data_IF_140957099182
#
_entry.id   IF_140957099182
#
_cell.length_a   1.000
_cell.length_b   1.000
_cell.length_c   1.000
_cell.angle_alpha   90.00
_cell.angle_beta   90.00
_cell.angle_gamma   90.00
#
_symmetry.space_group_name_H-M   'P 1'
#
loop_
_entity.id
_entity.type
_entity.pdbx_description
1 polymer ?
#
# COMPACT_ATOMS: atom_id res chain seq x y z
N UNK A 1 -60.20 75.03 -149.86
CA UNK A 1 -59.13 74.97 -148.67
C UNK A 1 -59.31 74.59 -147.34
N UNK A 2 -60.36 75.06 -147.24
CA UNK A 2 -61.43 75.13 -145.88
C UNK A 2 -61.88 73.93 -145.46
N UNK A 3 -62.74 73.20 -146.11
CA UNK A 3 -63.75 72.17 -146.27
C UNK A 3 -63.12 71.07 -145.64
N UNK A 4 -61.54 70.80 -146.04
CA UNK A 4 -61.27 69.18 -145.84
C UNK A 4 -60.44 69.47 -144.44
N UNK A 5 -59.89 70.47 -144.02
CA UNK A 5 -59.63 70.51 -142.43
C UNK A 5 -60.97 71.00 -141.19
N UNK A 6 -62.03 71.43 -141.56
CA UNK A 6 -63.21 71.04 -140.42
C UNK A 6 -63.70 69.75 -140.85
N UNK A 7 -63.85 68.60 -141.77
CA UNK A 7 -64.44 67.63 -141.66
C UNK A 7 -63.42 65.97 -141.46
N UNK A 8 -62.02 66.33 -141.18
CA UNK A 8 -60.97 65.78 -140.32
C UNK A 8 -60.70 66.20 -138.87
N UNK A 9 -61.30 67.18 -138.89
CA UNK A 9 -61.33 67.82 -137.24
C UNK A 9 -62.49 67.16 -136.37
N UNK A 10 -63.69 67.38 -137.37
CA UNK A 10 -64.69 66.64 -137.21
C UNK A 10 -64.64 64.84 -136.69
N UNK A 11 -64.51 64.25 -137.79
CA UNK A 11 -63.85 63.05 -137.51
C UNK A 11 -63.50 62.32 -136.37
N UNK A 12 -62.21 62.88 -136.12
CA UNK A 12 -61.22 63.10 -134.88
C UNK A 12 -62.24 63.54 -133.58
N UNK A 13 -62.90 63.68 -133.79
CA UNK A 13 -64.14 64.39 -131.96
C UNK A 13 -65.58 63.23 -132.50
N UNK A 14 -66.05 62.70 -133.48
CA UNK A 14 -66.55 61.71 -133.35
C UNK A 14 -66.52 60.16 -133.72
N UNK A 15 -64.81 60.15 -133.27
CA UNK A 15 -64.04 58.89 -133.12
C UNK A 15 -63.35 57.95 -134.08
N UNK A 16 -63.36 58.76 -135.22
CA UNK A 16 -62.17 58.21 -136.53
C UNK A 16 -61.40 58.76 -136.50
N UNK A 17 -60.11 58.07 -135.71
CA UNK A 17 -59.15 58.06 -135.67
C UNK A 17 -58.17 57.69 -136.85
N UNK A 18 -57.23 58.11 -137.05
CA UNK A 18 -56.24 57.20 -138.29
C UNK A 18 -55.70 55.95 -137.41
N UNK A 19 -55.91 54.48 -138.26
CA UNK A 19 -55.07 53.50 -138.25
C UNK A 19 -54.09 53.49 -137.21
N UNK A 20 -52.62 54.10 -137.64
CA UNK A 20 -51.67 53.89 -136.77
C UNK A 20 -51.66 54.63 -135.42
N UNK A 21 -52.33 55.87 -135.30
CA UNK A 21 -52.80 56.60 -134.07
C UNK A 21 -53.43 55.72 -132.95
N UNK A 22 -54.33 54.84 -133.66
CA UNK A 22 -55.29 53.37 -133.09
C UNK A 22 -54.33 52.24 -132.20
N UNK A 23 -53.53 51.91 -133.34
CA UNK A 23 -52.45 50.96 -132.76
C UNK A 23 -51.34 51.21 -132.02
N UNK A 24 -50.53 52.52 -131.96
CA UNK A 24 -50.20 53.12 -130.88
C UNK A 24 -50.34 53.29 -129.70
N UNK A 25 -51.95 54.05 -129.25
CA UNK A 25 -52.89 54.24 -128.33
C UNK A 25 -53.22 52.63 -127.83
N UNK A 26 -53.22 51.20 -128.54
CA UNK A 26 -53.71 50.45 -128.15
C UNK A 26 -52.40 49.61 -127.46
N UNK A 27 -50.85 49.89 -128.28
CA UNK A 27 -50.06 49.34 -127.78
C UNK A 27 -49.82 49.53 -126.64
N UNK A 28 -49.74 51.17 -126.52
CA UNK A 28 -49.67 51.95 -124.87
C UNK A 28 -50.89 51.57 -123.92
N UNK A 29 -51.94 51.05 -124.26
CA UNK A 29 -53.27 50.80 -123.22
C UNK A 29 -51.93 48.90 -122.99
N UNK A 30 -51.82 48.39 -123.94
CA UNK A 30 -51.64 46.86 -123.63
C UNK A 30 -49.99 47.09 -122.40
N UNK A 31 -48.93 47.97 -122.89
CA UNK A 31 -47.96 48.21 -122.18
C UNK A 31 -48.47 48.92 -120.71
N UNK A 32 -49.50 49.42 -120.62
CA UNK A 32 -49.91 50.41 -119.03
C UNK A 32 -50.33 48.89 -118.29
N UNK A 33 -51.43 48.48 -118.80
CA UNK A 33 -52.08 46.99 -118.77
C UNK A 33 -51.21 45.59 -118.21
N UNK A 34 -49.74 45.56 -118.58
CA UNK A 34 -48.93 45.07 -118.44
C UNK A 34 -48.14 45.51 -116.95
N UNK A 35 -47.52 46.87 -117.58
CA UNK A 35 -47.35 47.08 -115.37
C UNK A 35 -48.21 47.41 -114.53
N UNK A 36 -50.09 47.65 -115.08
CA UNK A 36 -50.58 47.49 -114.39
C UNK A 36 -50.56 46.36 -113.25
N UNK A 37 -50.68 44.76 -114.37
CA UNK A 37 -50.68 43.44 -113.60
C UNK A 37 -49.22 43.53 -112.85
N UNK A 38 -47.99 43.74 -113.11
CA UNK A 38 -47.07 43.69 -112.39
C UNK A 38 -46.79 44.26 -111.17
N UNK A 39 -47.54 45.72 -111.50
CA UNK A 39 -47.41 46.09 -110.22
C UNK A 39 -48.42 45.43 -109.04
N UNK A 40 -49.42 44.86 -109.56
CA UNK A 40 -50.52 43.64 -108.71
C UNK A 40 -49.80 42.52 -108.39
N UNK A 41 -49.02 41.75 -108.68
CA UNK A 41 -48.38 40.49 -108.62
C UNK A 41 -47.47 41.07 -107.46
N UNK A 42 -46.52 42.46 -107.64
CA UNK A 42 -45.67 42.79 -106.88
C UNK A 42 -46.47 43.30 -105.09
N UNK A 43 -47.57 44.30 -105.33
CA UNK A 43 -48.71 44.41 -104.36
C UNK A 43 -48.92 43.30 -103.33
N UNK A 44 -49.21 41.98 -104.23
CA UNK A 44 -49.92 40.76 -103.87
C UNK A 44 -48.68 40.11 -103.23
N UNK A 45 -47.48 40.25 -103.70
CA UNK A 45 -46.35 39.39 -102.97
C UNK A 45 -45.65 40.06 -101.54
N UNK A 46 -45.61 41.80 -101.59
CA UNK A 46 -45.70 42.24 -100.66
C UNK A 46 -46.72 42.33 -99.29
N UNK A 47 -47.82 42.17 -99.73
CA UNK A 47 -48.66 42.05 -98.92
C UNK A 47 -48.80 40.82 -97.96
N UNK A 48 -48.74 39.68 -98.73
CA UNK A 48 -48.24 38.35 -98.26
C UNK A 48 -47.52 38.49 -97.24
N UNK A 49 -46.12 38.75 -97.82
CA UNK A 49 -44.82 38.87 -96.85
C UNK A 49 -44.88 39.73 -95.81
N UNK A 50 -45.95 40.63 -95.79
CA UNK A 50 -46.39 41.85 -94.65
C UNK A 50 -46.88 40.71 -93.36
N UNK A 51 -47.92 40.06 -93.68
CA UNK A 51 -49.40 38.96 -93.08
C UNK A 51 -48.17 38.25 -92.75
N UNK A 52 -47.01 37.90 -93.08
CA UNK A 52 -46.28 36.52 -92.38
C UNK A 52 -45.62 37.20 -91.44
N UNK A 53 -45.03 38.38 -91.64
CA UNK A 53 -44.03 39.01 -91.06
C UNK A 53 -44.77 39.47 -89.67
N UNK A 54 -46.23 40.09 -90.20
CA UNK A 54 -47.06 40.40 -88.56
C UNK A 54 -47.35 38.61 -87.97
N UNK A 55 -47.68 38.00 -88.42
CA UNK A 55 -47.61 36.25 -88.14
C UNK A 55 -46.14 35.85 -87.23
N UNK A 56 -45.37 36.52 -87.50
CA UNK A 56 -44.22 36.36 -86.79
C UNK A 56 -43.89 37.00 -85.80
N UNK A 57 -43.92 38.61 -85.76
CA UNK A 57 -44.16 39.14 -84.92
C UNK A 57 -45.49 39.01 -83.03
N UNK A 58 -46.39 38.15 -83.90
CA UNK A 58 -47.39 37.87 -83.15
C UNK A 58 -46.85 36.42 -81.97
N UNK A 59 -46.20 35.41 -83.02
CA UNK A 59 -45.47 34.58 -82.40
C UNK A 59 -44.51 34.60 -81.43
N UNK A 60 -43.90 35.37 -81.76
CA UNK A 60 -42.64 36.19 -81.53
C UNK A 60 -42.63 37.20 -79.51
N UNK A 61 -43.99 37.97 -79.54
CA UNK A 61 -44.56 38.27 -78.40
C UNK A 61 -45.33 37.29 -77.65
N UNK A 62 -45.39 35.94 -78.11
CA UNK A 62 -46.25 35.17 -77.22
C UNK A 62 -44.92 34.24 -76.48
N UNK A 63 -43.88 34.00 -77.30
CA UNK A 63 -42.50 33.59 -76.66
C UNK A 63 -42.16 34.20 -75.51
N UNK A 64 -42.31 35.61 -75.93
CA UNK A 64 -41.38 36.73 -75.12
C UNK A 64 -42.26 36.47 -73.49
N UNK A 65 -43.74 36.63 -74.07
CA UNK A 65 -44.48 36.66 -72.57
C UNK A 65 -44.52 35.75 -71.67
N UNK A 66 -44.53 33.80 -72.16
CA UNK A 66 -43.99 32.99 -72.13
C UNK A 66 -42.44 32.92 -71.11
N UNK A 67 -41.53 33.32 -71.53
CA UNK A 67 -40.75 33.32 -70.94
C UNK A 67 -40.39 34.11 -69.88
N UNK A 68 -40.70 35.82 -70.12
CA UNK A 68 -40.82 36.73 -68.74
C UNK A 68 -41.79 36.15 -67.70
N UNK A 69 -42.88 35.10 -68.35
CA UNK A 69 -43.37 34.52 -66.97
C UNK A 69 -43.00 33.97 -66.22
N UNK A 70 -42.18 32.36 -67.42
CA UNK A 70 -41.02 32.04 -66.32
C UNK A 70 -39.58 32.63 -65.84
N UNK A 71 -39.07 33.76 -66.29
CA UNK A 71 -38.24 34.46 -65.53
C UNK A 71 -38.52 34.76 -64.18
N UNK A 72 -40.10 35.56 -64.28
CA UNK A 72 -40.86 35.91 -62.71
C UNK A 72 -40.84 34.92 -61.40
N UNK A 73 -41.22 33.41 -62.32
CA UNK A 73 -41.65 32.34 -61.30
C UNK A 73 -39.92 32.09 -60.76
N UNK A 74 -39.06 31.76 -61.40
CA UNK A 74 -37.48 31.64 -61.13
C UNK A 74 -37.03 32.47 -60.81
N UNK A 75 -36.73 33.83 -60.80
CA UNK A 75 -36.87 35.39 -59.56
C UNK A 75 -37.61 34.95 -58.29
N UNK A 76 -38.60 34.48 -58.38
CA UNK A 76 -39.50 34.44 -56.81
C UNK A 76 -39.24 33.51 -56.00
N UNK A 77 -38.47 31.96 -57.01
CA UNK A 77 -38.00 30.93 -56.72
C UNK A 77 -36.69 31.36 -55.61
N UNK A 78 -35.78 32.04 -56.52
CA UNK A 78 -34.26 32.48 -55.91
C UNK A 78 -34.63 33.47 -54.56
N UNK A 79 -35.37 34.29 -54.73
CA UNK A 79 -35.83 35.44 -53.49
C UNK A 79 -36.36 34.35 -52.25
N UNK A 80 -36.77 33.43 -52.61
CA UNK A 80 -37.64 32.61 -51.28
C UNK A 80 -36.27 31.47 -50.93
N UNK A 81 -35.56 31.22 -51.93
CA UNK A 81 -33.93 30.58 -51.54
C UNK A 81 -33.11 30.94 -50.45
N UNK A 82 -32.85 32.72 -50.88
CA UNK A 82 -32.15 33.13 -50.49
C UNK A 82 -32.31 33.91 -48.90
N UNK A 83 -33.76 34.13 -48.93
CA UNK A 83 -34.46 33.85 -47.29
C UNK A 83 -34.64 32.74 -46.45
N UNK A 84 -34.37 31.86 -47.25
CA UNK A 84 -33.54 30.24 -46.86
C UNK A 84 -32.74 30.17 -45.87
N UNK A 85 -31.55 30.68 -47.20
CA UNK A 85 -30.23 30.65 -46.78
C UNK A 85 -30.02 31.98 -45.38
N UNK A 86 -30.44 33.25 -45.75
CA UNK A 86 -30.71 34.08 -44.42
C UNK A 86 -30.79 33.39 -43.24
N UNK A 87 -32.09 32.50 -43.44
CA UNK A 87 -32.72 32.40 -42.05
C UNK A 87 -31.73 31.10 -41.57
N UNK A 88 -31.21 30.02 -42.43
CA UNK A 88 -30.18 29.03 -42.23
C UNK A 88 -29.39 29.54 -41.35
N UNK A 89 -28.87 30.89 -41.79
CA UNK A 89 -27.37 31.55 -41.38
C UNK A 89 -27.45 32.12 -40.01
N UNK A 90 -28.67 32.59 -40.06
CA UNK A 90 -29.40 32.86 -38.37
C UNK A 90 -28.98 32.54 -37.46
N UNK A 91 -29.89 30.38 -38.27
CA UNK A 91 -29.70 29.62 -36.80
C UNK A 91 -28.54 29.14 -36.57
N UNK A 92 -27.84 29.06 -37.83
CA UNK A 92 -25.98 28.52 -37.84
C UNK A 92 -25.47 29.28 -36.63
N UNK A 93 -25.45 30.57 -36.63
CA UNK A 93 -24.61 31.48 -35.68
C UNK A 93 -25.36 31.43 -34.36
N UNK A 94 -26.95 30.81 -34.16
CA UNK A 94 -27.49 31.29 -33.10
C UNK A 94 -26.96 29.49 -32.24
N UNK A 95 -27.00 28.24 -32.94
CA UNK A 95 -26.54 27.34 -32.54
C UNK A 95 -24.81 27.31 -31.84
N UNK A 96 -23.99 28.36 -33.37
CA UNK A 96 -22.67 28.20 -32.51
C UNK A 96 -22.82 28.93 -31.32
N UNK A 97 -23.33 30.21 -30.86
CA UNK A 97 -23.04 31.03 -29.99
C UNK A 97 -23.51 30.09 -28.34
N UNK A 98 -24.64 29.45 -28.12
CA UNK A 98 -25.23 28.42 -27.39
C UNK A 98 -24.45 27.30 -27.40
N UNK A 99 -23.11 26.94 -28.32
CA UNK A 99 -22.11 25.90 -28.36
C UNK A 99 -21.38 26.47 -27.18
N UNK A 100 -20.78 27.68 -27.82
CA UNK A 100 -19.78 28.86 -26.89
C UNK A 100 -20.23 29.03 -25.56
N UNK A 101 -21.51 28.95 -24.90
CA UNK A 101 -21.92 29.14 -23.48
C UNK A 101 -21.87 27.86 -22.90
N UNK A 102 -22.55 27.18 -23.56
CA UNK A 102 -22.17 25.32 -22.83
C UNK A 102 -20.94 24.70 -22.92
N UNK A 103 -20.18 25.76 -23.12
CA UNK A 103 -18.60 25.02 -23.49
C UNK A 103 -17.84 25.88 -21.95
N UNK A 104 -18.23 27.04 -21.72
CA UNK A 104 -18.36 28.22 -20.64
C UNK A 104 -18.70 27.36 -19.33
N UNK A 105 -19.92 27.34 -19.62
CA UNK A 105 -20.53 26.36 -18.50
C UNK A 105 -19.69 25.24 -17.58
N UNK A 106 -19.87 23.85 -18.73
CA UNK A 106 -18.93 23.15 -18.27
C UNK A 106 -17.78 23.70 -17.85
N UNK A 107 -16.92 24.10 -18.59
CA UNK A 107 -15.38 24.62 -18.02
C UNK A 107 -15.57 25.25 -16.29
N UNK A 108 -16.60 25.96 -16.05
CA UNK A 108 -17.01 26.10 -15.05
C UNK A 108 -17.23 25.13 -13.66
N UNK A 109 -18.25 24.25 -14.11
CA UNK A 109 -18.08 23.05 -13.54
C UNK A 109 -17.39 22.25 -13.42
N UNK A 110 -16.27 21.84 -14.24
CA UNK A 110 -15.18 21.15 -14.50
C UNK A 110 -14.35 21.92 -13.69
N UNK A 111 -14.51 22.88 -13.42
CA UNK A 111 -13.48 23.57 -12.48
C UNK A 111 -13.73 23.60 -10.70
N UNK A 112 -15.01 24.07 -10.51
CA UNK A 112 -15.72 23.41 -9.27
C UNK A 112 -15.55 22.25 -8.66
N UNK A 113 -15.56 21.00 -9.47
CA UNK A 113 -15.39 19.28 -9.37
C UNK A 113 -13.82 19.16 -9.07
N UNK A 114 -13.35 20.25 -9.68
CA UNK A 114 -11.69 19.96 -8.87
C UNK A 114 -11.64 20.56 -7.97
N UNK A 115 -12.15 21.81 -7.74
CA UNK A 115 -11.96 22.04 -6.53
C UNK A 115 -12.42 21.21 -5.18
N UNK A 116 -13.71 20.75 -5.36
CA UNK A 116 -14.45 20.18 -4.42
C UNK A 116 -13.43 18.70 -4.32
N UNK A 117 -12.97 18.31 -5.32
CA UNK A 117 -12.48 16.71 -5.29
C UNK A 117 -11.00 16.89 -4.59
N UNK A 118 -10.31 17.97 -4.78
CA UNK A 118 -8.82 18.36 -4.02
C UNK A 118 -9.47 18.73 -2.79
N UNK A 119 -9.98 19.46 -2.46
CA UNK A 119 -10.38 19.90 -0.86
C UNK A 119 -10.74 18.30 -0.19
N UNK A 120 -11.82 17.59 -0.67
CA UNK A 120 -11.50 15.98 -0.12
C UNK A 120 -10.36 15.49 -0.37
N UNK A 121 -9.30 15.39 -0.86
CA UNK A 121 -8.04 14.60 -0.49
C UNK A 121 -7.45 15.59 0.56
N UNK A 122 -7.49 16.69 0.33
CA UNK A 122 -7.18 17.28 1.51
C UNK A 122 -7.19 16.99 3.28
N UNK A 123 -8.44 16.99 2.79
CA UNK A 123 -9.49 16.39 4.45
C UNK A 123 -9.17 15.32 4.29
N UNK A 124 -9.16 13.98 4.06
CA UNK A 124 -8.76 12.77 3.84
C UNK A 124 -7.61 12.70 4.00
N UNK A 125 -6.42 13.26 4.16
CA UNK A 125 -5.18 13.62 4.07
C UNK A 125 -5.00 13.65 5.99
N UNK A 126 -5.77 15.16 6.04
CA UNK A 126 -5.52 15.69 7.62
C UNK A 126 -6.78 14.58 8.19
N UNK A 127 -7.73 13.30 7.97
CA UNK A 127 -8.23 12.60 8.85
C UNK A 127 -7.39 11.28 9.35
N UNK A 128 -6.64 10.54 7.83
CA UNK A 128 -5.37 10.32 8.21
C UNK A 128 -4.27 10.20 8.82
N UNK A 129 -4.11 11.72 9.17
CA UNK A 129 -2.81 11.97 10.02
C UNK A 129 -3.93 12.14 11.34
N UNK A 130 -4.73 12.47 11.63
CA UNK A 130 -5.44 12.39 12.94
C UNK A 130 -5.41 11.01 13.16
N UNK A 131 -5.78 10.21 12.55
CA UNK A 131 -5.96 8.48 13.04
C UNK A 131 -4.62 8.16 13.64
N UNK A 132 -3.45 8.38 12.96
CA UNK A 132 -2.46 7.68 12.66
C UNK A 132 -1.61 8.40 14.63
N UNK A 133 -2.01 9.80 14.39
CA UNK A 133 -1.66 10.60 16.19
C UNK A 133 -2.51 9.73 16.93
N UNK A 134 -3.86 9.30 16.95
CA UNK A 134 -4.49 8.52 17.93
C UNK A 134 -4.03 7.53 17.80
N UNK A 135 -3.75 6.44 17.38
CA UNK A 135 -3.24 5.26 17.63
C UNK A 135 -2.01 5.33 17.96
N UNK A 136 -1.11 6.01 17.68
CA UNK A 136 0.47 6.39 18.34
C UNK A 136 0.04 6.39 19.86
N UNK A 137 -1.02 7.72 19.81
CA UNK A 137 -1.25 8.02 21.77
C UNK A 137 -1.92 6.91 22.04
N UNK A 138 -3.04 5.95 21.71
CA UNK A 138 -3.88 4.94 22.10
C UNK A 138 -2.50 4.12 22.40
N UNK A 139 -1.51 3.41 21.71
CA UNK A 139 -0.13 3.17 21.90
C UNK A 139 0.25 3.31 23.28
N UNK A 140 0.80 4.41 23.31
CA UNK A 140 1.54 5.29 24.32
C UNK A 140 1.02 5.19 25.47
N UNK A 141 -0.45 5.01 25.84
CA UNK A 141 -1.12 5.07 26.99
C UNK A 141 -1.34 3.83 27.37
N UNK A 142 -1.64 2.55 26.68
CA UNK A 142 -1.46 0.84 27.07
C UNK A 142 -0.28 0.84 27.34
N UNK A 143 0.72 1.29 26.44
CA UNK A 143 2.48 0.92 27.27
C UNK A 143 2.18 1.45 28.56
N UNK A 144 1.88 2.49 28.90
CA UNK A 144 1.55 3.05 30.61
C UNK A 144 1.11 2.83 31.53
N UNK A 145 -0.36 1.94 30.95
CA UNK A 145 -1.23 1.52 32.17
C UNK A 145 -0.05 -0.11 32.40
N UNK A 146 0.57 -0.98 31.11
CA UNK A 146 1.23 -2.09 31.55
C UNK A 146 2.01 -1.91 32.69
N UNK A 147 3.20 -0.79 32.21
CA UNK A 147 4.05 -0.50 32.97
C UNK A 147 3.73 -0.16 34.77
N UNK A 148 2.67 0.59 34.49
CA UNK A 148 2.05 0.71 35.45
C UNK A 148 1.35 -0.52 36.24
N UNK A 149 0.50 -1.10 36.09
CA UNK A 149 0.48 -2.46 35.93
C UNK A 149 1.61 -3.23 36.56
N UNK A 150 2.65 -3.23 36.03
CA UNK A 150 3.96 -4.41 36.86
C UNK A 150 4.44 -3.32 38.07
N UNK A 151 4.31 -2.07 38.32
CA UNK A 151 4.93 -1.50 39.52
C UNK A 151 3.71 -1.76 40.48
N UNK A 152 2.65 -1.73 40.24
CA UNK A 152 1.65 -2.19 41.46
C UNK A 152 1.81 -3.17 41.65
N UNK A 153 1.84 -4.63 40.98
CA UNK A 153 1.97 -6.01 41.31
C UNK A 153 3.28 -5.83 42.10
N UNK A 154 4.63 -5.24 41.44
CA UNK A 154 5.90 -5.26 42.24
C UNK A 154 5.44 -4.70 43.94
N UNK A 155 5.77 -3.33 44.14
CA UNK A 155 4.44 -2.66 44.93
C UNK A 155 3.93 -3.73 45.82
N UNK A 156 3.08 -4.18 45.80
CA UNK A 156 2.21 -5.16 46.18
C UNK A 156 3.01 -6.44 46.87
N UNK A 157 3.53 -6.94 45.91
CA UNK A 157 4.76 -8.33 46.19
C UNK A 157 5.69 -8.01 47.48
N UNK A 158 6.05 -6.64 47.79
CA UNK A 158 7.14 -6.02 48.33
C UNK A 158 6.16 -5.71 49.56
N UNK A 159 5.34 -5.50 49.94
CA UNK A 159 4.48 -4.76 50.81
C UNK A 159 3.75 -6.68 51.81
N UNK A 160 3.48 -7.85 51.01
CA UNK A 160 3.34 -8.84 51.53
C UNK A 160 4.46 -9.22 52.05
N UNK A 161 5.71 -8.79 51.57
CA UNK A 161 6.96 -9.48 51.74
C UNK A 161 7.32 -9.03 53.10
N UNK A 162 7.47 -7.98 53.63
CA UNK A 162 7.39 -6.87 54.90
C UNK A 162 5.98 -7.34 55.38
N UNK A 163 4.83 -7.41 55.00
CA UNK A 163 4.39 -7.89 56.15
C UNK A 163 4.39 -9.27 57.12
N UNK A 164 5.11 -9.92 56.08
CA UNK A 164 5.38 -11.28 56.28
C UNK A 164 6.87 -11.33 57.52
N UNK A 165 7.86 -10.73 57.23
CA UNK A 165 8.56 -10.09 57.84
C UNK A 165 8.86 -9.70 59.13
N UNK A 166 7.60 -8.72 58.88
CA UNK A 166 6.69 -8.39 60.67
C UNK A 166 6.04 -9.40 61.50
N UNK A 167 5.21 -10.94 60.42
CA UNK A 167 4.99 -11.42 61.45
C UNK A 167 5.74 -12.61 61.74
N UNK A 168 6.98 -12.95 61.28
CA UNK A 168 8.45 -13.81 61.49
C UNK A 168 8.78 -12.45 63.23
N UNK A 169 9.00 -11.47 62.77
CA UNK A 169 9.97 -10.56 63.57
C UNK A 169 8.43 -10.98 64.96
N UNK A 170 7.36 -10.03 64.73
CA UNK A 170 6.60 -10.70 66.01
C UNK A 170 6.18 -11.99 66.69
N UNK A 171 6.62 -13.08 65.99
CA UNK A 171 6.34 -14.47 66.17
C UNK A 171 8.00 -15.01 67.05
N UNK A 172 9.38 -14.06 66.80
CA UNK A 172 10.16 -14.58 67.37
C UNK A 172 10.07 -13.61 68.72
N UNK A 173 10.09 -12.34 68.97
CA UNK A 173 9.33 -11.81 69.82
C UNK A 173 8.86 -12.33 70.79
N UNK A 174 7.62 -13.10 71.01
CA UNK A 174 6.80 -13.55 71.30
C UNK A 174 7.45 -15.29 72.07
N UNK A 175 8.33 -15.49 70.94
CA UNK A 175 8.96 -16.71 71.72
C UNK A 175 9.91 -15.84 72.59
N UNK A 176 10.42 -15.16 72.67
CA UNK A 176 11.18 -14.43 73.76
C UNK A 176 10.81 -13.96 74.68
N UNK A 177 9.82 -13.58 74.64
CA UNK A 177 8.87 -13.11 76.05
C UNK A 177 8.60 -14.44 76.37
N UNK A 178 8.06 -15.47 76.25
CA UNK A 178 7.99 -17.02 76.69
C UNK A 178 9.11 -17.61 77.64
N UNK A 179 10.20 -17.27 76.77
CA UNK A 179 11.23 -17.35 77.34
C UNK A 179 11.75 -16.57 78.18
N UNK A 180 11.50 -15.64 78.62
CA UNK A 180 11.52 -14.46 79.49
C UNK A 180 10.74 -14.95 80.59
N UNK A 181 9.48 -15.42 80.96
CA UNK A 181 8.59 -15.38 81.59
C UNK A 181 8.42 -16.59 82.06
N UNK A 182 9.26 -17.84 81.44
CA UNK A 182 9.86 -18.95 82.04
C UNK A 182 10.88 -18.76 82.90
N UNK A 183 11.51 -18.17 82.47
CA UNK A 183 12.72 -17.47 83.81
C UNK A 183 12.84 -16.97 84.98
N UNK A 184 11.35 -16.66 84.39
CA UNK A 184 10.93 -15.23 85.89
C UNK A 184 10.49 -16.56 86.60
N UNK A 185 9.55 -17.42 86.12
CA UNK A 185 9.01 -18.32 86.68
C UNK A 185 9.56 -19.01 87.89
N UNK A 186 10.98 -19.58 86.71
CA UNK A 186 11.90 -20.38 87.53
C UNK A 186 12.67 -19.63 88.65
N UNK A 187 12.71 -18.24 88.57
CA UNK A 187 13.22 -17.65 89.56
C UNK A 187 12.38 -17.32 90.69
N UNK A 188 11.01 -17.35 90.55
CA UNK A 188 9.65 -16.94 91.65
C UNK A 188 9.67 -18.28 92.09
N UNK A 189 9.40 -19.90 91.83
CA UNK A 189 9.78 -20.81 92.40
C UNK A 189 11.39 -21.15 93.45
N UNK A 190 12.27 -20.80 92.98
CA UNK A 190 13.44 -20.77 93.46
C UNK A 190 13.21 -19.65 95.12
N UNK A 191 12.86 -18.52 94.27
CA UNK A 191 12.63 -17.70 95.81
C UNK A 191 11.76 -18.20 96.54
N UNK A 192 10.14 -18.63 96.31
CA UNK A 192 8.99 -19.30 96.92
C UNK A 192 9.75 -20.96 97.61
N UNK A 193 10.83 -21.47 97.35
CA UNK A 193 10.87 -22.45 98.18
C UNK A 193 12.26 -22.11 98.96
N UNK A 194 13.29 -21.27 98.55
CA UNK A 194 13.81 -20.91 99.47
C UNK A 194 13.91 -20.02 100.58
N UNK A 195 12.47 -18.98 100.31
CA UNK A 195 11.94 -18.69 101.59
C UNK A 195 11.36 -19.86 102.53
N UNK A 196 11.79 -19.10 103.66
CA UNK A 196 11.63 -20.42 104.76
C UNK A 196 10.09 -19.72 105.32
N UNK A 197 9.41 -20.89 105.65
CA UNK A 197 7.71 -20.53 106.33
C UNK A 197 7.68 -19.50 107.58
N UNK A 198 7.13 -18.58 106.75
CA UNK A 198 6.34 -17.64 107.66
C UNK A 198 7.00 -17.11 108.78
N UNK A 199 7.55 -15.73 108.91
CA UNK A 199 7.69 -14.85 109.88
C UNK A 199 8.65 -13.54 110.04
N UNK A 200 9.40 -14.03 109.05
CA UNK A 200 10.78 -12.66 109.03
C UNK A 200 10.91 -12.63 107.93
N UNK A 201 11.21 -11.24 107.67
CA UNK A 201 11.74 -10.19 106.60
C UNK A 201 12.58 -11.10 105.90
N UNK A 202 12.37 -10.68 104.52
CA UNK A 202 13.34 -10.58 103.02
C UNK A 202 14.79 -10.56 103.39
N UNK A 203 15.48 -11.36 104.17
CA UNK A 203 16.98 -11.25 104.37
C UNK A 203 17.90 -11.28 103.63
N UNK A 204 18.49 -10.52 103.32
CA UNK A 204 19.32 -10.96 101.92
C UNK A 204 20.60 -12.16 101.81
N UNK A 205 20.71 -12.80 100.97
CA UNK A 205 21.24 -14.02 100.88
C UNK A 205 23.17 -13.53 101.84
N UNK A 206 23.44 -12.21 102.08
CA UNK A 206 24.61 -12.03 102.74
C UNK A 206 24.11 -12.44 104.58
N UNK A 207 23.33 -12.35 104.67
CA UNK A 207 22.51 -12.40 106.27
C UNK A 207 22.98 -14.05 106.16
N UNK A 208 22.48 -14.96 105.19
CA UNK A 208 22.54 -16.49 106.10
C UNK A 208 24.32 -16.78 105.81
N UNK A 209 24.67 -16.19 104.93
CA UNK A 209 26.02 -16.88 105.12
C UNK A 209 26.66 -16.08 106.28
N UNK A 210 26.39 -15.07 106.81
CA UNK A 210 26.73 -14.16 108.19
C UNK A 210 26.08 -15.61 109.18
N UNK A 211 24.74 -15.39 109.54
CA UNK A 211 24.42 -16.26 110.33
C UNK A 211 25.17 -17.45 110.55
N UNK A 212 25.06 -18.27 109.02
CA UNK A 212 26.05 -20.03 109.22
C UNK A 212 27.36 -19.58 109.48
N UNK A 213 28.18 -18.38 109.46
CA UNK A 213 28.98 -18.43 109.54
C UNK A 213 29.58 -17.69 111.00
N UNK A 214 28.57 -17.16 111.82
CA UNK A 214 28.28 -17.25 113.53
C UNK A 214 28.18 -18.44 113.75
N UNK A 215 27.07 -19.16 113.44
CA UNK A 215 26.75 -20.29 113.90
C UNK A 215 28.08 -21.70 113.91
N UNK A 216 28.79 -21.35 112.81
CA UNK A 216 30.05 -21.84 112.24
C UNK A 216 31.31 -21.67 113.34
N UNK A 217 31.21 -20.72 113.78
CA UNK A 217 32.46 -19.95 114.84
C UNK A 217 31.71 -20.44 116.15
N UNK A 218 30.51 -20.16 116.27
CA UNK A 218 29.99 -20.80 117.94
C UNK A 218 30.23 -22.32 117.74
N UNK A 219 29.71 -22.85 117.05
CA UNK A 219 30.21 -24.26 117.13
C UNK A 219 31.98 -24.39 117.08
N UNK A 220 33.00 -23.96 116.12
CA UNK A 220 34.34 -24.09 116.01
C UNK A 220 34.62 -23.93 117.51
N UNK A 221 34.14 -22.84 118.22
CA UNK A 221 33.99 -22.24 119.83
C UNK A 221 33.88 -24.19 120.67
N UNK A 222 32.95 -24.34 120.40
CA UNK A 222 32.21 -25.12 121.79
C UNK A 222 33.01 -26.44 121.14
N UNK A 223 33.43 -26.51 120.13
CA UNK A 223 34.64 -27.79 119.64
C UNK A 223 35.27 -27.48 120.30
N UNK A 224 36.38 -26.14 120.09
CA UNK A 224 37.15 -25.93 120.93
C UNK A 224 37.44 -26.01 122.05
N UNK A 225 36.38 -25.68 123.35
CA UNK A 225 36.08 -25.92 124.15
C UNK A 225 35.79 -27.51 124.92
N UNK A 226 35.26 -28.24 123.87
CA UNK A 226 35.10 -29.94 124.04
C UNK A 226 36.64 -30.33 123.84
N UNK A 227 37.18 -29.78 123.30
CA UNK A 227 38.97 -30.32 122.68
C UNK A 227 39.46 -30.08 123.91
N UNK A 228 39.64 -29.35 124.57
CA UNK A 228 40.10 -28.65 125.54
C UNK A 228 39.91 -29.69 126.65
N UNK A 229 38.46 -29.71 127.04
CA UNK A 229 38.11 -31.01 128.13
C UNK A 229 38.40 -32.15 127.96
N UNK A 230 39.00 -32.67 126.22
CA UNK A 230 38.95 -33.69 125.64
C UNK A 230 40.29 -33.69 126.10
N UNK A 231 41.47 -33.08 125.94
CA UNK A 231 42.76 -32.73 126.19
C UNK A 231 43.21 -32.96 127.67
N UNK A 232 42.12 -32.60 128.41
CA UNK A 232 41.99 -32.62 130.49
C UNK A 232 42.01 -33.79 130.35
N UNK A 233 40.72 -34.74 129.79
CA UNK A 233 40.43 -36.31 130.01
C UNK A 233 41.54 -37.39 129.50
N UNK A 234 42.11 -36.71 128.53
CA UNK A 234 43.54 -37.38 127.73
C UNK A 234 44.38 -37.44 128.81
N UNK A 235 44.91 -36.35 129.30
CA UNK A 235 45.82 -36.52 130.00
C UNK A 235 45.75 -37.20 131.31
N UNK A 236 44.34 -37.20 131.51
CA UNK A 236 43.34 -38.15 133.01
C UNK A 236 43.60 -39.66 132.35
N UNK A 237 43.41 -39.54 131.03
CA UNK A 237 43.16 -41.42 130.39
C UNK A 237 44.57 -41.99 130.34
N UNK A 238 45.77 -40.86 129.82
CA UNK A 238 46.67 -40.84 130.03
C UNK A 238 47.73 -41.32 131.41
N UNK A 239 47.15 -40.56 132.67
CA UNK A 239 47.48 -40.87 133.86
C UNK A 239 46.64 -42.21 133.82
N UNK A 240 45.49 -43.04 133.36
CA UNK A 240 44.79 -44.08 133.51
C UNK A 240 45.17 -44.90 132.98
N UNK A 241 45.92 -44.73 131.43
CA UNK A 241 46.19 -45.54 130.49
C UNK A 241 47.88 -46.26 131.06
N UNK A 242 48.28 -45.19 131.50
CA UNK A 242 49.91 -45.68 131.98
C UNK A 242 49.63 -46.32 133.00
N UNK A 243 48.61 -46.80 133.76
CA UNK A 243 47.93 -47.72 134.96
C UNK A 243 47.40 -48.58 133.75
N UNK A 244 46.62 -48.85 132.83
CA UNK A 244 46.45 -49.76 132.22
C UNK A 244 47.28 -50.50 131.16
N UNK A 245 48.69 -49.89 130.55
CA UNK A 245 49.73 -50.38 129.77
C UNK A 245 50.20 -51.12 130.95
N UNK A 246 49.95 -51.61 131.98
CA UNK A 246 50.57 -52.69 132.94
C UNK A 246 49.52 -53.80 133.02
N UNK A 247 48.90 -53.95 132.00
CA UNK A 247 47.37 -55.03 132.65
C UNK A 247 46.59 -54.99 130.79
N UNK A 248 46.93 -54.65 130.00
CA UNK A 248 46.32 -55.13 128.46
C UNK A 248 47.56 -54.81 127.47
N UNK A 249 48.09 -55.78 127.00
CA UNK A 249 48.73 -56.45 126.08
C UNK A 249 48.48 -57.60 125.31
N UNK A 250 47.38 -57.10 124.42
CA UNK A 250 46.93 -58.29 123.99
C UNK A 250 45.53 -57.91 122.66
N UNK A 251 46.57 -58.20 121.32
CA UNK A 251 45.43 -58.71 120.00
C UNK A 251 44.66 -57.29 119.49
N UNK A 252 44.92 -57.48 118.08
CA UNK A 252 44.23 -57.17 116.50
C UNK A 252 43.53 -56.74 116.29
N UNK A 253 42.66 -56.61 115.10
CA UNK A 253 43.07 -56.62 113.82
C UNK A 253 42.37 -56.06 112.49
N UNK A 254 42.22 -55.16 111.82
CA UNK A 254 42.13 -55.26 110.14
C UNK A 254 40.28 -54.89 110.14
N UNK A 255 40.51 -54.40 108.18
CA UNK A 255 39.26 -53.98 107.51
C UNK A 255 38.52 -53.30 107.30
N UNK A 256 37.82 -52.86 105.89
CA UNK A 256 37.91 -53.03 104.55
C UNK A 256 37.44 -51.77 103.69
N UNK A 257 37.45 -51.60 102.14
CA UNK A 257 37.38 -50.84 101.25
C UNK A 257 35.71 -50.72 100.76
N UNK A 258 35.20 -51.22 99.54
CA UNK A 258 35.39 -49.97 98.62
C UNK A 258 34.22 -49.61 97.98
N UNK A 259 34.76 -48.67 96.06
CA UNK A 259 33.99 -48.81 95.54
C UNK A 259 33.04 -47.85 94.36
N UNK A 260 32.82 -48.26 92.99
CA UNK A 260 32.70 -47.01 92.07
C UNK A 260 31.17 -47.23 91.16
N UNK A 261 31.27 -46.56 90.44
CA UNK A 261 30.35 -46.24 89.33
C UNK A 261 28.93 -46.74 88.78
N UNK A 262 28.28 -45.84 87.96
CA UNK A 262 27.24 -46.85 86.85
C UNK A 262 26.32 -45.70 86.01
N UNK A 263 26.71 -45.33 84.53
CA UNK A 263 25.95 -45.94 83.56
C UNK A 263 24.75 -45.43 82.88
N UNK A 264 24.99 -44.68 81.90
CA UNK A 264 24.99 -45.35 79.99
C UNK A 264 23.35 -45.91 79.99
N UNK A 265 22.18 -44.89 79.10
CA UNK A 265 21.08 -45.26 78.48
C UNK A 265 20.81 -43.89 77.54
N UNK A 266 21.19 -43.56 76.38
CA UNK A 266 20.67 -42.56 75.77
C UNK A 266 21.19 -42.50 74.11
N UNK A 267 21.70 -43.79 73.81
CA UNK A 267 22.77 -43.43 72.52
C UNK A 267 21.68 -44.08 70.82
N UNK A 268 20.80 -45.37 71.80
CA UNK A 268 20.48 -45.49 70.76
C UNK A 268 19.29 -44.80 69.95
N UNK A 269 18.76 -44.00 70.58
CA UNK A 269 17.18 -43.21 70.03
C UNK A 269 17.73 -42.12 69.26
N UNK A 270 18.95 -41.53 69.42
CA UNK A 270 19.87 -40.52 68.45
C UNK A 270 19.93 -41.13 67.03
N UNK A 271 20.28 -42.29 67.49
CA UNK A 271 20.80 -42.71 65.69
C UNK A 271 19.72 -42.76 64.65
N UNK A 272 18.58 -43.24 65.32
CA UNK A 272 17.59 -43.51 64.59
C UNK A 272 16.64 -41.87 63.67
N UNK A 273 16.93 -40.98 64.81
CA UNK A 273 16.40 -39.70 64.10
C UNK A 273 17.26 -39.08 62.90
N UNK A 274 18.86 -39.01 63.19
CA UNK A 274 19.22 -39.03 62.23
C UNK A 274 19.64 -39.74 61.09
N UNK A 275 18.85 -40.91 60.50
CA UNK A 275 18.79 -41.93 59.42
C UNK A 275 17.99 -40.97 58.58
N UNK A 276 16.59 -40.65 59.03
CA UNK A 276 15.22 -40.07 58.60
C UNK A 276 15.53 -39.27 58.16
N UNK A 277 16.19 -37.89 58.48
CA UNK A 277 16.92 -36.62 57.97
C UNK A 277 17.48 -36.77 57.18
N UNK A 278 18.93 -37.70 56.95
CA UNK A 278 19.68 -37.83 55.80
C UNK A 278 18.54 -38.53 54.87
N UNK A 279 17.17 -39.25 54.49
CA UNK A 279 16.73 -39.54 53.48
C UNK A 279 16.32 -38.56 52.86
N UNK A 280 15.48 -37.67 53.75
CA UNK A 280 14.81 -37.02 53.57
C UNK A 280 15.62 -35.69 52.83
N UNK A 281 16.89 -35.76 52.87
CA UNK A 281 17.37 -34.39 52.58
C UNK A 281 17.67 -35.47 51.13
N UNK A 282 18.15 -36.48 50.90
CA UNK A 282 18.46 -37.13 49.71
C UNK A 282 17.39 -37.23 48.75
N UNK A 283 15.93 -37.09 49.16
CA UNK A 283 15.28 -37.26 48.16
C UNK A 283 15.04 -36.03 47.51
N UNK A 284 15.01 -34.75 48.26
CA UNK A 284 14.78 -33.96 48.23
C UNK A 284 16.04 -32.80 47.15
N UNK A 285 17.57 -33.01 47.48
CA UNK A 285 18.38 -33.25 46.43
C UNK A 285 18.17 -34.05 44.99
N UNK A 286 17.70 -34.93 45.05
CA UNK A 286 17.27 -35.74 43.62
C UNK A 286 16.13 -35.15 42.74
N UNK A 287 15.00 -34.61 43.36
CA UNK A 287 13.95 -33.84 43.01
C UNK A 287 14.42 -32.16 42.56
N UNK A 288 15.53 -31.65 42.96
CA UNK A 288 16.48 -30.64 42.61
C UNK A 288 17.59 -30.92 41.60
N UNK A 289 18.02 -31.74 41.40
CA UNK A 289 18.60 -32.55 40.24
C UNK A 289 17.72 -32.84 39.10
N UNK A 290 16.18 -33.09 39.04
CA UNK A 290 15.48 -33.68 38.34
C UNK A 290 14.94 -31.99 37.78
N UNK A 291 14.71 -31.51 38.11
CA UNK A 291 14.54 -30.13 38.14
C UNK A 291 15.67 -29.37 37.47
N UNK A 292 16.68 -29.53 37.75
CA UNK A 292 17.95 -28.68 36.76
C UNK A 292 18.57 -29.12 35.89
N UNK A 293 18.02 -30.49 35.23
CA UNK A 293 17.83 -31.24 34.49
C UNK A 293 16.95 -31.38 33.14
N UNK A 294 15.60 -30.93 33.38
CA UNK A 294 14.72 -30.18 32.61
C UNK A 294 14.62 -28.65 32.30
N UNK A 295 15.14 -28.21 33.27
CA UNK A 295 15.37 -26.75 32.48
C UNK A 295 16.69 -26.81 31.41
N UNK A 296 17.92 -27.36 31.91
CA UNK A 296 19.08 -27.39 30.75
C UNK A 296 18.01 -28.12 29.45
N UNK A 297 17.54 -29.19 29.35
CA UNK A 297 16.89 -29.70 28.26
C UNK A 297 16.01 -28.30 27.61
N UNK A 298 15.35 -27.32 28.85
CA UNK A 298 14.51 -26.58 27.66
C UNK A 298 15.35 -25.73 27.49
N UNK A 299 16.26 -25.20 27.78
CA UNK A 299 17.37 -24.40 27.17
C UNK A 299 18.06 -24.92 26.41
N UNK A 300 18.27 -26.01 25.83
CA UNK A 300 19.05 -26.58 24.73
C UNK A 300 17.79 -26.42 23.30
N UNK A 301 16.34 -27.13 23.87
CA UNK A 301 15.58 -26.66 23.00
C UNK A 301 15.41 -25.26 22.50
N UNK A 302 15.09 -24.38 23.25
CA UNK A 302 14.92 -23.24 23.38
C UNK A 302 16.44 -22.34 22.42
N UNK A 303 17.53 -23.11 22.70
CA UNK A 303 18.55 -22.54 21.49
C UNK A 303 18.43 -22.52 20.39
N UNK A 304 18.35 -23.99 20.20
CA UNK A 304 17.71 -24.65 18.58
C UNK A 304 16.96 -23.90 17.93
N UNK A 305 15.89 -23.90 18.71
CA UNK A 305 14.85 -22.74 18.08
C UNK A 305 15.03 -21.87 18.05
N UNK A 306 16.20 -21.15 18.78
CA UNK A 306 16.29 -19.51 18.03
C UNK A 306 17.35 -19.45 17.18
N UNK A 307 18.54 -20.89 16.67
CA UNK A 307 19.13 -20.93 15.73
C UNK A 307 18.62 -21.10 14.27
N UNK A 308 17.31 -22.10 14.86
CA UNK A 308 17.07 -22.04 13.32
C UNK A 308 15.65 -20.74 12.94
N UNK A 309 15.16 -19.49 14.33
CA UNK A 309 14.94 -18.20 13.42
C UNK A 309 15.68 -17.73 12.79
N UNK A 310 17.02 -17.45 13.40
CA UNK A 310 17.80 -16.83 12.78
C UNK A 310 18.07 -17.30 11.69
N UNK A 311 18.65 -18.41 11.22
CA UNK A 311 18.77 -18.91 10.36
C UNK A 311 17.39 -18.78 8.99
N UNK A 312 16.36 -18.50 9.78
CA UNK A 312 15.23 -17.85 8.68
C UNK A 312 14.59 -16.53 8.17
N UNK A 313 15.23 -15.56 9.48
CA UNK A 313 15.62 -14.31 9.25
C UNK A 313 16.62 -14.17 8.43
N UNK A 314 17.74 -15.03 8.27
CA UNK A 314 18.87 -14.48 7.08
C UNK A 314 18.29 -14.74 5.43
N UNK A 315 17.57 -15.77 5.39
CA UNK A 315 17.40 -16.58 3.84
C UNK A 315 16.14 -15.04 3.74
N UNK A 316 15.36 -15.11 4.69
CA UNK A 316 14.27 -13.65 4.21
C UNK A 316 15.25 -12.20 4.41
N UNK A 317 15.91 -12.10 4.91
CA UNK A 317 16.81 -10.65 4.59
C UNK A 317 17.51 -11.21 3.45
N UNK A 318 18.09 -12.16 2.65
CA UNK A 318 18.76 -12.68 1.49
C UNK A 318 17.45 -11.69 0.22
N UNK A 319 16.19 -12.81 1.04
CA UNK A 319 15.40 -12.65 -0.32
C UNK A 319 14.69 -11.09 -0.42
N UNK A 320 14.72 -10.30 1.10
CA UNK A 320 14.50 -9.16 0.72
C UNK A 320 15.49 -8.04 -0.24
N UNK A 321 16.41 -8.29 0.24
CA UNK A 321 18.02 -8.09 -1.07
C UNK A 321 17.48 -8.23 -2.21
N UNK A 322 17.12 -9.47 -2.80
CA UNK A 322 16.81 -9.42 -4.10
C UNK A 322 15.74 -9.06 -4.59
N UNK A 323 15.14 -8.98 -4.16
CA UNK A 323 13.51 -8.00 -4.28
C UNK A 323 14.34 -6.79 -4.90
N UNK A 324 14.57 -5.86 -3.83
CA UNK A 324 15.41 -4.60 -3.43
C UNK A 324 16.43 -4.20 -5.02
N UNK A 325 16.94 -5.38 -5.18
CA UNK A 325 17.81 -5.64 -6.39
C UNK A 325 17.17 -5.35 -7.75
N UNK A 326 16.13 -6.36 -7.76
CA UNK A 326 15.25 -6.29 -9.03
C UNK A 326 14.46 -4.53 -9.39
N UNK A 327 13.45 -4.27 -7.85
CA UNK A 327 12.56 -3.06 -7.95
C UNK A 327 13.86 -1.93 -8.39
N UNK A 328 15.11 -1.91 -7.82
CA UNK A 328 16.02 -0.95 -8.36
C UNK A 328 16.20 -0.84 -9.83
N UNK A 329 16.33 -2.36 -10.49
CA UNK A 329 16.31 -2.64 -11.82
C UNK A 329 15.47 -2.21 -12.82
N UNK A 330 14.10 -2.61 -12.42
CA UNK A 330 12.75 -2.09 -12.84
C UNK A 330 12.80 -0.72 -12.92
N UNK A 331 12.74 0.16 -12.07
CA UNK A 331 12.97 1.73 -11.74
C UNK A 331 14.12 2.58 -13.16
N UNK A 332 15.21 1.75 -13.41
CA UNK A 332 16.22 2.05 -13.80
C UNK A 332 15.75 1.90 -15.18
N UNK A 333 14.67 1.11 -15.91
CA UNK A 333 14.21 0.62 -17.07
C UNK A 333 13.35 1.15 -17.44
N UNK A 334 12.31 2.24 -16.32
CA UNK A 334 11.03 2.64 -16.55
C UNK A 334 11.72 4.00 -16.95
N UNK A 335 12.65 4.95 -15.86
CA UNK A 335 13.34 5.65 -16.34
C UNK A 335 13.95 5.97 -17.67
N UNK A 336 14.52 5.32 -18.17
CA UNK A 336 14.92 4.65 -19.66
C UNK A 336 14.11 4.64 -20.96
N UNK A 337 12.83 4.31 -20.68
CA UNK A 337 11.48 4.32 -21.42
C UNK A 337 10.74 5.16 -21.30
N UNK A 338 10.47 6.26 -19.88
CA UNK A 338 10.52 7.46 -20.16
C UNK A 338 11.14 8.59 -20.47
N UNK A 339 12.30 8.36 -20.54
CA UNK A 339 13.30 9.15 -21.60
C UNK A 339 13.01 9.63 -22.77
N UNK A 340 12.77 7.72 -23.79
CA UNK A 340 12.81 7.25 -25.16
C UNK A 340 11.54 8.05 -25.40
N UNK A 341 10.36 7.35 -24.71
CA UNK A 341 9.19 8.65 -24.41
C UNK A 341 9.19 10.18 -24.80
N UNK A 342 9.55 10.75 -24.45
CA UNK A 342 10.15 12.34 -24.02
C UNK A 342 10.69 13.12 -25.26
N UNK A 343 11.51 12.01 -25.50
CA UNK A 343 12.54 12.21 -27.20
C UNK A 343 11.38 11.54 -28.30
N UNK A 344 11.12 10.77 -28.36
CA UNK A 344 9.83 10.71 -29.32
C UNK A 344 8.83 11.17 -29.62
N UNK A 345 8.21 12.08 -28.64
CA UNK A 345 7.28 13.23 -28.57
C UNK A 345 7.56 13.85 -28.78
N UNK A 346 8.84 14.88 -28.50
CA UNK A 346 9.51 15.87 -28.69
C UNK A 346 9.54 15.75 -30.32
N UNK A 347 9.89 14.73 -31.31
CA UNK A 347 10.25 14.63 -32.35
C UNK A 347 9.04 14.59 -33.03
N UNK A 348 8.14 13.86 -32.80
CA UNK A 348 6.85 13.77 -33.17
C UNK A 348 5.66 15.43 -33.55
N UNK A 349 6.00 15.95 -32.25
CA UNK A 349 5.58 17.15 -32.21
C UNK A 349 6.31 18.42 -33.11
N UNK A 350 7.31 17.84 -33.71
CA UNK A 350 8.41 18.83 -34.29
C UNK A 350 7.84 18.18 -35.85
N UNK A 351 7.60 17.19 -36.26
CA UNK A 351 7.37 16.93 -37.42
C UNK A 351 5.77 16.71 -37.63
N UNK A 352 5.00 17.08 -36.95
CA UNK A 352 3.22 17.28 -36.91
C UNK A 352 3.33 18.93 -37.23
N UNK A 353 4.24 19.97 -36.74
CA UNK A 353 4.33 21.06 -37.09
C UNK A 353 4.68 21.95 -38.25
N UNK A 354 6.07 20.87 -38.93
CA UNK A 354 6.99 20.77 -40.17
C UNK A 354 5.50 20.18 -41.28
N UNK A 355 4.62 19.28 -41.03
CA UNK A 355 3.34 19.01 -41.72
C UNK A 355 2.23 19.73 -42.03
N UNK A 356 2.04 20.50 -40.51
CA UNK A 356 0.97 21.83 -40.92
C UNK A 356 1.34 23.01 -41.52
N UNK A 357 2.88 23.59 -41.36
CA UNK A 357 3.23 24.46 -41.96
C UNK A 357 3.66 24.12 -43.56
N UNK A 358 4.01 23.34 -44.08
CA UNK A 358 3.91 22.53 -45.68
C UNK A 358 2.84 22.77 -45.82
N UNK A 359 1.53 22.25 -45.43
CA UNK A 359 0.11 22.03 -45.98
C UNK A 359 -0.12 23.44 -45.55
N UNK A 360 0.08 24.59 -44.97
CA UNK A 360 -0.79 25.51 -44.48
C UNK A 360 -2.03 25.71 -44.11
N UNK A 361 -2.35 24.37 -43.46
CA UNK A 361 -3.73 24.12 -42.46
C UNK A 361 -3.82 24.17 -41.35
N UNK A 362 -4.58 24.56 -40.34
CA UNK A 362 -4.19 24.64 -39.24
C UNK A 362 -5.09 23.23 -38.31
N UNK A 363 -6.35 22.66 -39.30
CA UNK A 363 -6.52 21.51 -39.58
C UNK A 363 -5.71 20.31 -39.31
N UNK A 364 -6.53 19.17 -39.09
CA UNK A 364 -5.77 18.16 -38.47
C UNK A 364 -5.46 17.03 -40.34
N UNK A 365 -4.80 16.47 -40.62
CA UNK A 365 -4.49 16.31 -41.83
C UNK A 365 -5.03 14.56 -42.20
N UNK A 366 -5.02 14.46 -43.16
CA UNK A 366 -6.13 13.08 -43.16
C UNK A 366 -4.89 12.26 -42.84
N UNK A 367 -3.72 12.30 -42.95
CA UNK A 367 -2.66 11.46 -42.46
C UNK A 367 -2.12 11.37 -40.49
N UNK A 368 -2.80 12.71 -40.33
CA UNK A 368 -2.72 12.17 -38.70
C UNK A 368 -3.79 11.87 -38.43
N UNK A 369 -5.03 11.65 -39.27
CA UNK A 369 -5.90 10.85 -38.45
C UNK A 369 -6.04 9.32 -39.04
N UNK A 370 -5.20 9.33 -40.12
CA UNK A 370 -4.78 7.59 -40.18
C UNK A 370 -3.72 7.02 -39.06
N UNK A 371 -2.20 8.16 -39.05
CA UNK A 371 -1.51 7.63 -37.72
C UNK A 371 -2.46 7.83 -36.55
N UNK A 372 -3.38 8.18 -36.36
CA UNK A 372 -3.99 8.32 -34.76
C UNK A 372 -4.48 6.86 -34.58
N UNK A 373 -5.66 6.69 -35.66
CA UNK A 373 -6.34 5.38 -35.94
C UNK A 373 -4.90 4.16 -36.10
N UNK A 374 -4.36 4.31 -36.03
CA UNK A 374 -3.41 3.23 -36.31
C UNK A 374 -2.60 2.73 -34.83
N UNK A 375 -2.50 3.99 -34.27
CA UNK A 375 -2.14 3.84 -33.24
C UNK A 375 -3.15 3.60 -31.81
N UNK A 376 -4.36 3.89 -32.26
CA UNK A 376 -5.20 3.54 -31.60
C UNK A 376 -5.71 1.73 -31.63
N UNK A 377 -5.53 1.86 -32.96
CA UNK A 377 -5.90 -0.02 -33.14
C UNK A 377 -4.65 -0.97 -32.38
N UNK A 378 -3.68 -0.22 -32.69
CA UNK A 378 -2.09 -0.76 -32.11
C UNK A 378 -2.27 -1.08 -30.20
N UNK A 379 -2.55 0.13 -29.94
CA UNK A 379 -2.68 0.07 -28.45
C UNK A 379 -3.91 -0.80 -28.23
N UNK A 380 -5.24 -1.07 -28.69
CA UNK A 380 -6.29 -1.73 -28.16
C UNK A 380 -5.42 -3.48 -28.10
N UNK A 381 -4.89 -3.26 -29.49
CA UNK A 381 -4.01 -4.83 -29.44
C UNK A 381 -3.12 -5.10 -28.56
N UNK A 382 -2.36 -4.12 -27.83
CA UNK A 382 -1.86 -4.15 -26.62
C UNK A 382 -2.10 -4.34 -25.45
N UNK A 383 -3.29 -3.82 -24.93
CA UNK A 383 -4.17 -3.44 -24.03
C UNK A 383 -4.70 -5.47 -24.14
N UNK A 384 -5.24 -5.59 -25.24
CA UNK A 384 -5.97 -6.75 -24.83
C UNK A 384 -4.86 -8.00 -24.95
N UNK A 385 -3.71 -8.04 -25.20
CA UNK A 385 -2.73 -8.83 -24.87
C UNK A 385 -1.90 -8.74 -23.70
N UNK A 386 -2.02 -7.49 -22.90
CA UNK A 386 -1.74 -7.62 -21.11
C UNK A 386 -2.92 -8.34 -20.69
N UNK A 387 -4.21 -8.07 -20.82
CA UNK A 387 -5.67 -8.49 -20.25
C UNK A 387 -5.40 -9.65 -20.70
N UNK A 388 -4.89 -10.58 -21.54
CA UNK A 388 -4.94 -12.14 -21.87
C UNK A 388 -3.62 -12.47 -21.14
N UNK A 389 -2.77 -11.99 -21.08
CA UNK A 389 -1.37 -12.30 -20.16
C UNK A 389 -1.98 -12.12 -18.49
N UNK A 390 -2.51 -11.31 -18.17
CA UNK A 390 -3.14 -11.63 -16.39
C UNK A 390 -4.13 -12.36 -16.58
N UNK A 391 -4.73 -12.70 -17.47
CA UNK A 391 -6.02 -13.83 -17.40
C UNK A 391 -5.40 -14.99 -17.08
N UNK A 392 -4.28 -15.14 -17.76
CA UNK A 392 -3.05 -16.60 -17.85
C UNK A 392 -2.54 -16.68 -17.01
N UNK A 393 -1.87 -15.77 -15.70
CA UNK A 393 -1.01 -15.26 -14.40
C UNK A 393 -1.85 -15.14 -13.40
N UNK A 394 -3.30 -15.09 -13.26
CA UNK A 394 -4.02 -15.83 -12.13
C UNK A 394 -5.97 -16.04 -12.59
N UNK A 395 -5.89 -17.09 -11.95
CA UNK A 395 -7.35 -17.63 -12.57
C UNK A 395 -8.59 -16.86 -11.77
N UNK A 396 -8.05 -16.03 -10.69
CA UNK A 396 -9.16 -15.74 -9.82
C UNK A 396 -9.48 -14.43 -10.60
N UNK A 397 -8.02 -13.50 -11.38
CA UNK A 397 -8.79 -11.86 -12.04
C UNK A 397 -8.88 -12.59 -13.29
N UNK A 398 -8.83 -13.88 -13.68
CA UNK A 398 -8.94 -14.24 -14.96
C UNK A 398 -11.32 -13.82 -14.87
N UNK A 399 -11.37 -14.63 -13.68
CA UNK A 399 -12.65 -14.56 -13.63
C UNK A 399 -13.60 -13.57 -13.11
N UNK A 400 -12.85 -12.33 -12.71
CA UNK A 400 -13.34 -10.83 -12.29
C UNK A 400 -13.23 -10.23 -13.70
N UNK A 401 -12.14 -10.37 -14.37
CA UNK A 401 -12.55 -9.37 -15.80
C UNK A 401 -13.48 -10.02 -16.55
N UNK A 402 -13.58 -11.84 -16.88
CA UNK A 402 -14.47 -12.16 -17.48
C UNK A 402 -16.00 -11.70 -17.31
N UNK A 403 -16.63 -11.52 -15.89
CA UNK A 403 -17.83 -11.23 -15.62
C UNK A 403 -17.60 -9.60 -15.83
N UNK A 404 -16.66 -8.43 -15.67
CA UNK A 404 -16.89 -7.13 -16.02
C UNK A 404 -17.33 -6.59 -17.54
N UNK A 405 -16.26 -7.79 -17.98
CA UNK A 405 -16.13 -7.54 -19.89
C UNK A 405 -17.74 -8.15 -20.05
N UNK A 406 -17.99 -9.14 -19.57
CA UNK A 406 -19.76 -9.41 -19.96
C UNK A 406 -20.56 -8.35 -19.86
N UNK A 407 -20.63 -7.77 -18.24
CA UNK A 407 -21.45 -6.98 -17.70
C UNK A 407 -21.66 -5.49 -18.70
N UNK A 408 -20.39 -5.11 -19.38
CA UNK A 408 -19.69 -4.13 -19.83
C UNK A 408 -20.24 -4.65 -21.66
N UNK A 409 -20.63 -5.88 -21.94
CA UNK A 409 -21.31 -5.81 -23.41
C UNK A 409 -20.01 -5.86 -24.55
N UNK A 410 -18.88 -5.78 -24.25
CA UNK A 410 -17.59 -6.24 -24.72
C UNK A 410 -17.30 -7.78 -24.96
N UNK A 411 -16.72 -8.08 -26.08
CA UNK A 411 -16.02 -9.16 -26.18
C UNK A 411 -14.81 -9.49 -25.89
N UNK A 412 -15.08 -11.28 -25.36
CA UNK A 412 -13.40 -11.15 -24.59
C UNK A 412 -12.25 -11.34 -25.84
N UNK A 413 -11.23 -10.64 -25.39
CA UNK A 413 -10.15 -10.86 -26.05
C UNK A 413 -9.74 -12.41 -25.95
N UNK A 414 -10.12 -12.53 -27.79
CA UNK A 414 -9.04 -13.94 -27.96
C UNK A 414 -7.91 -13.73 -27.60
N UNK A 415 -7.84 -15.06 -27.54
CA UNK A 415 -6.12 -15.45 -27.22
C UNK A 415 -5.40 -15.57 -28.88
N UNK A 416 -4.68 -14.57 -28.84
CA UNK A 416 -3.75 -14.46 -29.86
C UNK A 416 -2.91 -15.97 -30.63
N UNK A 417 -4.19 -16.69 -31.29
CA UNK A 417 -3.31 -17.30 -32.26
C UNK A 417 -2.45 -16.90 -32.41
N UNK A 418 -1.03 -17.27 -32.18
CA UNK A 418 0.44 -17.60 -32.52
C UNK A 418 -0.11 -18.12 -34.05
N UNK A 419 0.99 -17.06 -34.92
CA UNK A 419 0.98 -17.30 -36.04
C UNK A 419 -0.03 -16.45 -36.90
N UNK A 420 -0.37 -14.95 -37.67
CA UNK A 420 -0.76 -14.76 -38.86
C UNK A 420 0.53 -14.51 -39.85
N UNK A 421 0.88 -15.17 -40.56
CA UNK A 421 1.54 -15.34 -42.15
C UNK A 421 1.54 -14.08 -42.19
N UNK A 422 1.97 -13.48 -42.48
CA UNK A 422 2.09 -12.12 -43.51
C UNK A 422 2.88 -12.43 -44.65
N UNK A 423 3.03 -13.33 -45.18
CA UNK A 423 3.27 -13.73 -46.78
C UNK A 423 2.86 -12.61 -47.64
N UNK A 424 3.19 -10.90 -47.45
CA UNK A 424 3.12 -10.27 -48.26
C UNK A 424 4.21 -10.47 -49.49
N UNK A 425 4.19 -10.27 -50.39
CA UNK A 425 5.41 -10.05 -51.67
C UNK A 425 5.30 -8.80 -51.62
N UNK A 426 6.99 -8.23 -51.05
CA UNK A 426 7.38 -7.34 -51.60
C UNK A 426 8.48 -7.48 -53.28
N UNK A 427 7.51 -7.39 -54.00
CA UNK A 427 8.22 -7.04 -55.24
C UNK A 427 8.90 -5.84 -55.49
N UNK A 428 10.40 -6.14 -55.45
CA UNK A 428 11.83 -5.46 -55.85
C UNK A 428 12.02 -3.97 -56.99
N UNK A 429 11.76 -3.26 -56.63
CA UNK A 429 11.74 -2.25 -57.31
C UNK A 429 13.05 -1.68 -57.01
N UNK A 430 14.04 -1.95 -58.03
CA UNK A 430 15.51 -1.15 -57.71
C UNK A 430 15.20 0.10 -58.33
N UNK A 431 15.50 1.15 -57.81
CA UNK A 431 15.80 2.82 -58.19
C UNK A 431 17.30 3.21 -57.70
N UNK A 432 17.97 3.25 -58.39
CA UNK A 432 19.27 4.24 -57.98
C UNK A 432 18.97 5.31 -58.49
N UNK A 433 19.80 6.23 -57.36
CA UNK A 433 19.80 7.60 -57.31
C UNK A 433 21.25 7.84 -56.88
N UNK A 434 22.29 7.84 -57.96
CA UNK A 434 23.30 8.71 -57.58
C UNK A 434 23.98 9.88 -56.35
N UNK A 435 24.79 8.98 -55.44
CA UNK A 435 25.82 9.89 -54.55
C UNK A 435 26.57 11.24 -55.44
N UNK A 436 26.54 12.35 -54.89
CA UNK A 436 27.38 13.22 -55.14
C UNK A 436 28.31 13.61 -53.86
N UNK A 437 29.82 12.54 -54.19
CA UNK A 437 31.06 13.84 -53.76
C UNK A 437 30.98 15.11 -53.11
N UNK A 438 31.67 16.05 -52.15
CA UNK A 438 33.19 15.89 -51.58
C UNK A 438 32.72 17.33 -50.81
N UNK A 439 33.63 17.25 -50.43
CA UNK A 439 34.89 16.94 -49.41
C UNK A 439 35.40 17.54 -48.10
N UNK A 440 36.68 17.18 -46.73
CA UNK A 440 36.64 17.74 -46.28
C UNK A 440 37.02 17.34 -44.77
N UNK A 441 38.15 17.04 -43.82
CA UNK A 441 39.02 17.06 -44.02
C UNK A 441 39.90 16.17 -42.61
N UNK A 442 40.93 15.27 -43.35
CA UNK A 442 41.95 14.57 -42.04
C UNK A 442 42.98 15.33 -41.36
N UNK A 443 43.45 14.83 -40.26
CA UNK A 443 44.68 14.69 -39.42
C UNK A 443 44.21 14.64 -37.96
N UNK A 444 44.40 13.83 -37.78
CA UNK A 444 45.48 13.18 -37.13
C UNK A 444 45.53 12.55 -35.25
N UNK A 445 46.71 11.94 -34.80
CA UNK A 445 46.39 10.74 -34.36
C UNK A 445 46.69 10.38 -32.77
N UNK A 446 46.52 8.84 -32.51
CA UNK A 446 46.58 8.34 -31.29
C UNK A 446 47.28 8.60 -30.90
N UNK A 447 47.29 7.54 -29.17
CA UNK A 447 47.40 5.82 -29.08
C UNK A 447 47.02 5.13 -28.26
N UNK A 448 46.96 3.93 -28.41
CA UNK A 448 47.03 2.39 -27.60
C UNK A 448 46.67 2.34 -26.12
N UNK A 449 46.29 1.56 -25.81
CA UNK A 449 46.60 0.92 -24.27
C UNK A 449 45.27 -0.93 -24.29
N UNK A 450 46.09 -1.45 -23.86
CA UNK A 450 45.82 -3.23 -24.34
C UNK A 450 44.34 -3.98 -23.33
N UNK A 451 44.24 -4.65 -24.50
CA UNK A 451 43.34 -5.70 -24.01
C UNK A 451 43.43 -6.75 -23.03
N UNK A 452 42.54 -6.95 -21.85
CA UNK A 452 43.30 -8.36 -21.07
C UNK A 452 41.57 -9.18 -21.67
N UNK A 453 42.17 -10.31 -21.53
CA UNK A 453 41.09 -11.50 -22.19
C UNK A 453 40.96 -11.97 -20.61
N UNK A 454 39.51 -12.57 -20.36
CA UNK A 454 39.21 -12.98 -19.24
C UNK A 454 37.94 -13.64 -19.81
N UNK A 455 37.76 -15.27 -19.30
CA UNK A 455 37.03 -16.61 -19.80
C UNK A 455 35.39 -16.75 -19.94
N UNK A 456 35.32 -17.52 -20.70
CA UNK A 456 33.67 -17.45 -20.63
C UNK A 456 33.49 -18.84 -19.72
N UNK A 457 32.11 -18.67 -19.01
CA UNK A 457 31.66 -19.56 -17.87
C UNK A 457 31.52 -20.90 -18.58
N UNK A 458 32.02 -22.79 -18.52
CA UNK A 458 31.28 -23.06 -18.80
C UNK A 458 30.02 -23.38 -18.00
N UNK A 459 28.92 -23.88 -18.40
CA UNK A 459 27.88 -24.44 -17.59
C UNK A 459 28.05 -26.04 -17.81
N UNK A 460 27.53 -26.38 -16.45
CA UNK A 460 27.35 -27.65 -15.69
C UNK A 460 26.48 -27.61 -16.07
N UNK A 461 25.55 -28.82 -16.30
CA UNK A 461 23.95 -29.30 -16.52
C UNK A 461 23.85 -30.50 -15.27
N UNK A 462 23.41 -30.37 -14.45
CA UNK A 462 22.99 -31.10 -13.02
C UNK A 462 21.73 -31.50 -13.57
N UNK A 463 21.75 -32.63 -14.31
CA UNK A 463 20.46 -33.54 -14.31
C UNK A 463 20.08 -34.20 -13.36
N UNK A 464 18.88 -33.75 -12.43
CA UNK A 464 17.93 -34.29 -11.31
C UNK A 464 16.82 -34.83 -11.59
N UNK A 465 16.98 -36.44 -11.87
CA UNK A 465 16.07 -37.21 -12.12
C UNK A 465 15.77 -37.63 -11.31
N UNK A 466 14.01 -36.89 -10.72
CA UNK A 466 13.02 -37.36 -9.84
C UNK A 466 12.06 -37.98 -10.20
N UNK A 467 12.21 -39.52 -10.15
CA UNK A 467 10.88 -40.60 -10.56
C UNK A 467 10.98 -41.12 -9.43
N UNK A 468 10.21 -40.63 -8.39
CA UNK A 468 10.11 -41.41 -7.15
C UNK A 468 8.36 -41.58 -6.72
N UNK A 469 8.19 -42.03 -7.13
CA UNK A 469 6.36 -42.34 -6.85
C UNK A 469 5.78 -42.80 -5.44
N UNK A 470 4.84 -41.88 -5.12
CA UNK A 470 4.48 -42.49 -3.40
C UNK A 470 4.03 -43.53 -3.02
N UNK A 471 4.42 -44.01 -1.78
CA UNK A 471 3.54 -45.05 -1.41
C UNK A 471 2.14 -44.77 -0.44
N UNK A 472 1.10 -45.24 -1.05
CA UNK A 472 -0.24 -45.11 -0.12
C UNK A 472 -0.57 -46.14 0.60
N UNK A 473 -0.40 -45.64 2.06
CA UNK A 473 -1.67 -45.58 2.82
C UNK A 473 -1.54 -44.77 4.12
#
# INVERSE_FOLDING_TARGET
>A
MEIVKFSNKLGRLQGDLDPEERRLLDLKIAELENEQEEKKQVEMTLTNALKECEGRIRHLKKEMEKSEAQQNVLNDGMKNLELLCESSEKELKRVILKKQDIMVEQKITMMGVKRARDLLYSKADDVLSLEMRKLELQKAMNEREDEITVYLTILSQQLRNTEQEKQQLSAELNEKLIRIDKVKSYFQVIILQTAHPEGEEEKSQAYYITKAAQEKEELKQEGDDLDTKVCKMELETEALENTILLFSSGLNSVHSFPSNDNESMSEYQKELQLKEQLTDSENMMRDEEQQTEDLQQNLMDLNLKLESLLQEEQVEKDEICHKQELSAKLNKDIDLLQEKFSRTSTQCSKLTKEIHSVKKTKAETVEEQDIKLKELKEFNKNINKMLNEGMEDSCELGSVLEESLLQASLPLPSPACAVSSQRSSRRNFSQSSSSRRSPASSAGPSPKGPALSSPQPKILNLDFDLTGKPPGL
#
